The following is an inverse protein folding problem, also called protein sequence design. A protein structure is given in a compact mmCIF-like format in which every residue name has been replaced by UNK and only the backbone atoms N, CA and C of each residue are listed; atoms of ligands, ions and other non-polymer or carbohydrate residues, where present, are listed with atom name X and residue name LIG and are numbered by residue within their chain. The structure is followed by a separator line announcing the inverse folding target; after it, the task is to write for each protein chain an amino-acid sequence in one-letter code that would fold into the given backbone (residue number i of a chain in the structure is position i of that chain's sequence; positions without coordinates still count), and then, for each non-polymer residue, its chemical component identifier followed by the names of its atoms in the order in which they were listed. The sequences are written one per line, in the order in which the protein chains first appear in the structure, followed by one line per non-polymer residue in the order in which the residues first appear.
data_IF_819167296021
#
_entry.id   IF_819167296021
#
_cell.length_a   1.000
_cell.length_b   1.000
_cell.length_c   1.000
_cell.angle_alpha   90.00
_cell.angle_beta   90.00
_cell.angle_gamma   90.00
#
_symmetry.space_group_name_H-M   'P 1'
#
loop_
_entity.id
_entity.type
_entity.pdbx_description
1 polymer ?
#
# COMPACT_ATOMS: atom_id res chain seq x y z
N UNK A 1 -1.93 -19.50 6.82
CA UNK A 1 -2.42 -18.41 6.43
C UNK A 1 -1.49 -16.92 7.90
N UNK A 2 -0.66 -15.82 6.85
CA UNK A 2 -0.31 -14.78 7.69
C UNK A 2 -1.19 -13.99 8.52
N UNK A 3 -1.03 -13.80 9.68
CA UNK A 3 -1.33 -12.97 10.76
C UNK A 3 -1.96 -11.76 9.85
N UNK A 4 -2.89 -10.87 9.63
CA UNK A 4 -3.66 -9.84 9.18
C UNK A 4 -2.87 -8.81 10.43
N UNK A 5 -2.20 -7.96 9.61
CA UNK A 5 -1.85 -6.72 10.34
C UNK A 5 -2.47 -5.53 10.65
N UNK A 6 -3.17 -5.14 11.70
CA UNK A 6 -3.51 -3.84 11.77
C UNK A 6 -2.74 -2.66 12.49
N UNK A 7 -2.64 -1.58 11.37
CA UNK A 7 -2.10 -0.22 12.15
C UNK A 7 -3.28 0.95 12.41
N UNK A 8 -2.27 1.79 13.14
CA UNK A 8 -2.84 3.20 13.22
C UNK A 8 -1.97 3.88 12.94
N UNK A 9 -2.39 4.87 11.90
CA UNK A 9 -1.56 6.08 11.86
C UNK A 9 -1.79 7.56 12.51
N UNK A 10 -1.31 7.46 13.42
CA UNK A 10 -1.29 8.81 14.25
C UNK A 10 -0.64 10.37 13.10
N UNK A 11 -1.05 11.39 14.21
CA UNK A 11 -1.31 12.65 13.69
C UNK A 11 0.63 12.62 13.44
N UNK A 12 0.88 13.06 12.21
CA UNK A 12 2.37 13.42 11.87
C UNK A 12 3.13 12.00 11.64
N UNK A 13 3.00 11.43 11.59
CA UNK A 13 3.57 10.08 11.25
C UNK A 13 2.89 9.16 9.59
N UNK A 14 3.82 8.82 9.04
CA UNK A 14 3.72 8.25 8.02
C UNK A 14 4.80 6.90 7.78
N UNK A 15 4.21 6.27 6.56
CA UNK A 15 5.27 4.78 5.85
C UNK A 15 5.92 5.64 4.87
N UNK A 16 7.42 5.25 4.77
CA UNK A 16 8.18 5.51 3.83
C UNK A 16 7.79 4.55 2.36
N UNK A 17 8.29 5.29 1.27
CA UNK A 17 8.14 4.36 0.48
C UNK A 17 8.68 3.21 0.18
N UNK A 18 8.31 2.09 0.07
CA UNK A 18 9.29 0.67 0.16
C UNK A 18 8.11 -0.26 -0.84
N UNK A 19 8.89 -1.71 -0.72
CA UNK A 19 8.06 -2.74 -1.95
C UNK A 19 7.84 -3.39 -0.91
N UNK A 20 6.87 -4.62 -1.02
CA UNK A 20 5.85 -5.38 -0.22
C UNK A 20 6.64 -6.75 -0.76
N UNK A 21 7.22 -6.76 -1.51
CA UNK A 21 8.19 -8.40 -2.10
C UNK A 21 9.34 -8.03 -1.43
N UNK A 22 9.95 -9.88 -1.17
CA UNK A 22 10.94 -9.97 -0.50
C UNK A 22 12.09 -9.99 -1.51
N UNK A 23 13.10 -8.91 -0.70
CA UNK A 23 14.55 -9.20 -1.61
C UNK A 23 15.57 -10.03 -1.48
N UNK A 24 15.16 -10.81 -0.25
CA UNK A 24 16.46 -11.89 0.25
C UNK A 24 15.61 -12.96 -0.19
N UNK A 25 16.20 -14.45 -0.18
CA UNK A 25 15.64 -15.75 -0.58
C UNK A 25 15.34 -16.56 0.95
N UNK A 26 15.74 -16.00 1.80
CA UNK A 26 15.21 -16.32 3.03
C UNK A 26 13.74 -16.48 3.55
N UNK A 27 13.61 -15.03 3.28
CA UNK A 27 11.74 -14.75 3.05
C UNK A 27 11.14 -15.31 2.57
N UNK A 28 11.16 -15.43 0.90
CA UNK A 28 11.24 -16.55 0.08
C UNK A 28 10.18 -17.75 0.61
N UNK A 29 11.29 -18.85 1.35
CA UNK A 29 11.59 -19.76 1.04
C UNK A 29 9.48 -21.01 2.52
N UNK A 30 9.44 -19.76 2.83
CA UNK A 30 8.46 -20.09 3.01
C UNK A 30 6.84 -19.39 2.46
N UNK A 31 6.09 -19.94 1.71
CA UNK A 31 4.75 -19.64 0.55
C UNK A 31 5.68 -18.43 -0.67
N UNK A 32 6.97 -18.73 -1.10
CA UNK A 32 7.38 -17.81 -2.14
C UNK A 32 7.41 -16.34 -1.83
N UNK A 33 7.75 -15.40 -3.04
CA UNK A 33 7.60 -14.10 -2.96
C UNK A 33 5.94 -13.66 -2.15
N UNK A 34 5.63 -12.60 -1.91
CA UNK A 34 4.36 -11.70 -1.60
C UNK A 34 4.05 -11.06 -2.80
N UNK A 35 3.20 -11.84 -3.58
CA UNK A 35 3.00 -11.30 -4.73
C UNK A 35 1.64 -10.26 -5.16
N UNK A 36 1.01 -10.08 -4.57
CA UNK A 36 0.14 -9.00 -4.26
C UNK A 36 -0.35 -8.65 -2.97
N UNK A 37 -0.74 -7.47 -2.48
CA UNK A 37 -1.63 -6.96 -1.29
C UNK A 37 -2.76 -6.32 -1.10
N UNK A 38 -3.70 -7.07 -0.68
CA UNK A 38 -4.59 -6.30 -0.25
C UNK A 38 -4.33 -5.30 1.25
N UNK A 39 -4.33 -3.88 0.76
CA UNK A 39 -4.93 -2.93 1.70
C UNK A 39 -6.03 -2.46 2.35
N UNK A 40 -6.62 -2.60 3.39
CA UNK A 40 -7.76 -2.06 3.56
C UNK A 40 -8.29 -1.10 4.65
N UNK A 41 -8.85 0.00 4.01
CA UNK A 41 -8.72 1.30 5.09
C UNK A 41 -10.00 1.12 6.25
N UNK A 42 -10.02 0.79 7.48
CA UNK A 42 -10.67 0.70 8.36
C UNK A 42 -11.09 2.26 8.69
N UNK A 43 -10.78 3.44 8.45
CA UNK A 43 -11.09 4.38 8.73
C UNK A 43 -11.11 5.50 7.91
N UNK A 44 -11.88 6.53 7.56
CA UNK A 44 -11.16 7.29 6.93
C UNK A 44 -10.17 8.33 7.59
N UNK A 45 -9.69 8.91 6.81
CA UNK A 45 -8.94 10.15 7.30
C UNK A 45 -9.28 11.96 6.82
N UNK A 46 -9.08 12.34 8.03
CA UNK A 46 -9.99 14.28 7.52
C UNK A 46 -9.13 14.68 6.93
N UNK A 47 -7.48 14.63 7.01
CA UNK A 47 -6.83 15.40 6.01
C UNK A 47 -5.30 14.38 6.54
N UNK A 48 -5.19 14.22 4.50
CA UNK A 48 -4.07 13.95 3.94
C UNK A 48 -4.11 12.12 3.98
N UNK A 49 -2.84 11.17 4.56
CA UNK A 49 -3.17 10.15 5.03
C UNK A 49 -3.40 9.13 3.65
N UNK A 50 -3.10 9.87 2.29
CA UNK A 50 -3.18 8.69 0.74
C UNK A 50 -2.20 7.62 1.03
N UNK A 51 -2.42 6.53 0.37
CA UNK A 51 -1.24 5.69 0.12
C UNK A 51 -0.91 5.79 -1.51
N UNK A 52 0.15 6.31 -1.61
CA UNK A 52 1.00 7.03 -3.14
C UNK A 52 2.06 6.10 -3.30
N UNK A 53 1.80 5.91 -4.81
CA UNK A 53 2.57 5.34 -6.01
C UNK A 53 3.69 5.95 -6.58
N UNK A 54 4.40 6.76 -6.59
CA UNK A 54 5.26 6.99 -6.78
C UNK A 54 6.05 6.33 -8.50
N UNK A 55 5.91 5.66 -8.65
CA UNK A 55 6.11 4.64 -9.94
C UNK A 55 5.26 3.95 -10.80
N UNK A 56 3.98 4.17 -10.20
CA UNK A 56 2.89 3.90 -10.97
C UNK A 56 2.64 4.79 -12.56
N UNK A 57 2.76 4.20 -13.70
CA UNK A 57 2.72 4.94 -14.95
C UNK A 57 1.30 5.62 -15.72
N UNK A 58 0.93 5.81 -14.09
CA UNK A 58 -0.67 6.06 -14.33
C UNK A 58 -0.90 7.64 -13.78
N UNK A 59 -1.69 8.70 -15.22
CA UNK A 59 -1.74 9.63 -14.56
C UNK A 59 -2.26 10.30 -13.12
N UNK A 60 -1.47 11.12 -12.62
CA UNK A 60 -2.62 11.66 -10.98
C UNK A 60 -3.89 12.22 -11.69
N UNK A 61 -4.40 12.94 -12.82
CA UNK A 61 -5.19 13.23 -12.94
C UNK A 61 -6.24 12.22 -13.32
N UNK A 62 -6.14 11.10 -13.50
CA UNK A 62 -7.23 9.96 -13.66
C UNK A 62 -7.65 9.38 -12.14
N UNK A 63 -7.36 10.10 -11.07
CA UNK A 63 -8.14 10.08 -9.63
C UNK A 63 -9.43 11.13 -9.44
N UNK A 64 -10.56 10.87 -9.56
CA UNK A 64 -11.52 12.54 -9.41
C UNK A 64 -10.74 13.61 -8.81
N UNK A 65 -10.44 12.61 -7.59
CA UNK A 65 -10.02 13.66 -6.48
C UNK A 65 -8.49 14.26 -6.48
N UNK A 66 -7.56 14.28 -7.31
CA UNK A 66 -6.81 14.83 -7.90
C UNK A 66 -6.37 16.22 -7.44
N UNK A 67 -7.56 17.44 -7.58
CA UNK A 67 -7.47 18.44 -7.12
C UNK A 67 -7.08 18.59 -5.49
N UNK A 68 -7.60 17.55 -5.12
CA UNK A 68 -7.34 17.52 -3.81
C UNK A 68 -6.72 16.71 -2.61
N UNK A 69 -5.63 16.20 -3.39
CA UNK A 69 -4.34 15.59 -2.94
C UNK A 69 -3.47 16.17 -2.04
N UNK A 70 -2.94 15.58 -1.66
CA UNK A 70 -1.78 16.28 -0.53
C UNK A 70 -0.38 16.63 -1.36
N UNK A 71 0.62 17.26 -0.99
CA UNK A 71 1.83 17.23 -1.72
C UNK A 71 2.90 16.08 -1.73
N UNK A 72 2.54 15.70 -1.05
CA UNK A 72 2.92 14.14 -1.09
C UNK A 72 1.92 13.50 -1.76
N UNK A 73 0.85 13.28 -1.80
CA UNK A 73 0.08 12.22 -2.68
C UNK A 73 0.69 12.51 -3.77
N UNK A 74 0.89 13.91 -4.77
CA UNK A 74 0.72 14.34 -5.88
C UNK A 74 2.01 13.99 -6.64
N UNK A 75 2.98 12.88 -5.84
CA UNK A 75 4.10 12.19 -6.12
C UNK A 75 4.10 11.17 -7.21
N UNK A 76 2.68 11.04 -7.29
CA UNK A 76 2.25 9.54 -8.30
C UNK A 76 0.76 9.14 -8.15
N UNK A 77 0.43 8.00 -8.24
CA UNK A 77 -1.20 7.73 -8.75
C UNK A 77 -1.21 7.37 -7.19
N UNK A 78 -2.53 7.91 -6.60
CA UNK A 78 -3.15 7.87 -4.84
C UNK A 78 -3.96 7.87 -4.52
N UNK A 79 -4.34 7.23 -3.67
CA UNK A 79 -5.60 6.72 -3.51
C UNK A 79 -5.88 7.53 -1.64
N UNK A 80 -6.94 8.21 -2.04
CA UNK A 80 -7.43 8.28 -0.26
C UNK A 80 -8.19 7.24 0.33
N UNK A 81 -7.57 7.60 1.98
CA UNK A 81 -8.29 6.55 2.56
C UNK A 81 -9.73 6.78 2.84
N UNK A 82 -10.56 5.66 2.30
CA UNK A 82 -12.54 5.67 2.49
C UNK A 82 -12.05 4.18 3.95
N UNK A 83 -12.97 4.42 4.49
CA UNK A 83 -13.70 3.67 5.20
C UNK A 83 -14.48 2.44 4.97
N UNK A 84 -13.94 1.36 4.49
CA UNK A 84 -14.66 -0.12 4.15
C UNK A 84 -13.89 -0.27 2.45
N UNK A 85 -12.96 0.73 1.99
CA UNK A 85 -12.06 0.78 0.83
C UNK A 85 -11.16 -0.45 0.37
N UNK A 86 -11.02 -1.26 -0.21
CA UNK A 86 -9.61 -1.97 -0.19
C UNK A 86 -9.07 -1.42 -1.50
N UNK A 87 -7.83 -1.61 -1.28
CA UNK A 87 -6.66 -1.48 -2.54
C UNK A 87 -6.14 -3.00 -2.66
N UNK A 88 -6.10 -3.35 -3.71
CA UNK A 88 -5.29 -4.79 -4.28
C UNK A 88 -4.40 -3.90 -5.30
N UNK A 89 -3.05 -4.30 -5.10
CA UNK A 89 -1.86 -4.53 -5.77
C UNK A 89 -1.03 -5.43 -6.08
N UNK A 90 -0.47 -5.68 -7.03
CA UNK A 90 0.74 -6.59 -7.11
C UNK A 90 1.94 -5.84 -7.02
N UNK A 91 2.89 -6.96 -6.25
CA UNK A 91 4.04 -6.35 -6.02
C UNK A 91 5.36 -7.30 -6.87
N UNK A 92 4.20 -8.45 -7.79
CA UNK A 92 5.18 -9.17 -8.67
C UNK A 92 4.95 -8.97 -10.22
N UNK A 93 5.64 -9.50 -11.25
CA UNK A 93 4.52 -8.90 -12.54
C UNK A 93 4.18 -10.79 -12.68
N UNK A 94 3.03 -10.96 -13.63
CA UNK A 94 2.49 -12.75 -13.91
C UNK A 94 3.49 -13.61 -14.01
N UNK A 95 5.03 -13.27 -14.37
CA UNK A 95 6.12 -14.50 -14.68
C UNK A 95 7.02 -14.08 -12.97
N UNK A 96 6.19 -13.43 -11.81
CA UNK A 96 6.62 -13.71 -10.61
C UNK A 96 7.85 -12.91 -10.53
N UNK A 97 8.39 -12.21 -11.51
CA UNK A 97 9.67 -11.40 -11.02
C UNK A 97 9.02 -10.19 -10.21
N UNK A 98 9.65 -9.54 -8.94
CA UNK A 98 9.74 -8.53 -8.43
C UNK A 98 9.19 -6.91 -9.44
N UNK A 99 8.19 -6.69 -8.98
CA UNK A 99 7.61 -5.30 -10.24
C UNK A 99 7.75 -3.75 -9.65
N UNK A 100 8.95 -3.09 -9.61
CA UNK A 100 9.11 -1.93 -9.09
C UNK A 100 8.64 -1.04 -8.99
N UNK A 101 7.38 -0.96 -9.94
CA UNK A 101 6.19 -0.05 -10.01
C UNK A 101 5.37 -0.07 -9.09
N UNK A 102 5.31 -1.38 -8.09
CA UNK A 102 4.60 -1.56 -7.03
C UNK A 102 5.52 -0.77 -5.40
N UNK A 103 6.31 0.43 -5.56
CA UNK A 103 7.15 0.96 -4.83
C UNK A 103 5.79 1.85 -4.41
N UNK A 104 5.56 1.92 -2.87
CA UNK A 104 4.05 2.33 -2.34
C UNK A 104 4.66 2.89 -0.74
N UNK A 105 3.62 4.02 -0.74
CA UNK A 105 4.01 4.55 0.90
C UNK A 105 3.07 5.44 1.31
N UNK A 106 2.68 5.57 3.13
CA UNK A 106 1.65 6.27 3.21
C UNK A 106 1.70 7.39 3.79
N UNK A 107 1.15 8.41 2.76
CA UNK A 107 1.07 10.27 3.20
C UNK A 107 1.28 10.49 4.62
N UNK A 108 1.85 11.52 5.14
CA UNK A 108 1.78 11.88 6.59
C UNK A 108 0.27 11.81 6.99
N UNK A 109 -0.41 11.64 7.96
CA UNK A 109 -1.23 11.96 8.67
C UNK A 109 -2.04 13.32 9.46
N UNK A 110 -2.68 14.71 8.71
CA UNK A 110 -2.78 15.79 9.37
C UNK A 110 -3.75 16.05 10.35
N UNK A 111 -4.80 15.35 10.08
CA UNK A 111 -5.91 15.53 10.99
C UNK A 111 -6.72 14.10 10.67
N UNK A 112 -7.20 13.63 12.07
CA UNK A 112 -7.94 12.66 12.41
C UNK A 112 -7.12 11.31 12.64
N UNK A 113 -6.99 9.80 11.85
CA UNK A 113 -6.02 8.87 12.56
C UNK A 113 -6.45 7.87 11.40
N UNK A 114 -5.74 7.29 11.08
CA UNK A 114 -5.70 6.46 9.87
C UNK A 114 -5.70 4.69 10.60
N UNK A 115 -6.67 4.04 10.16
CA UNK A 115 -6.32 2.81 10.16
C UNK A 115 -6.59 1.79 9.18
N UNK A 116 -5.37 1.14 9.20
CA UNK A 116 -5.49 0.35 8.18
C UNK A 116 -5.55 -1.40 8.12
N UNK A 117 -5.70 -2.26 7.45
CA UNK A 117 -5.13 -3.26 7.78
C UNK A 117 -4.67 -4.62 6.57
N UNK A 118 -3.30 -4.64 6.33
CA UNK A 118 -2.72 -5.27 5.75
C UNK A 118 -2.59 -6.54 5.07
N UNK A 119 -3.18 -7.18 4.11
CA UNK A 119 -2.91 -8.99 3.99
C UNK A 119 -1.77 -8.83 2.53
N UNK A 120 -1.03 -9.63 3.42
CA UNK A 120 0.23 -9.83 1.90
C UNK A 120 -0.53 -11.46 1.44
N UNK A 121 -0.65 -11.44 0.09
CA UNK A 121 -0.98 -12.84 -0.70
C UNK A 121 0.82 -13.29 -1.07
N UNK A 122 0.86 -14.45 -0.72
CA UNK A 122 2.18 -15.30 -1.29
C UNK A 122 1.83 -16.06 -2.68
N UNK A 123 2.78 -16.36 -3.32
CA UNK A 123 2.67 -17.35 -4.48
C UNK A 123 2.41 -18.93 -4.55
N UNK A 124 2.83 -19.31 -3.68
CA UNK A 124 2.67 -20.27 -3.05
C UNK A 124 1.53 -20.70 -1.53
N UNK A 125 1.81 -22.08 -1.11
CA UNK A 125 1.16 -22.11 0.50
C UNK A 125 1.89 -21.36 1.41
N UNK A 126 1.96 -20.79 2.12
CA UNK A 126 2.43 -20.13 3.31
C UNK A 126 2.02 -20.84 4.60
N UNK A 127 2.82 -22.04 5.60
CA UNK A 127 2.95 -22.40 6.64
C UNK A 127 3.18 -21.48 7.48
N UNK A 128 2.46 -22.04 9.13
CA UNK A 128 2.28 -21.21 10.06
C UNK A 128 2.64 -22.08 11.32
#
# INVERSE_FOLDING_TARGET
MERNFKFSTMIGQKYETHTDYFVDEFNTKNGGQRTATLLMYLSAVEEEGETVFPYAEVSISSVPWWNELSECAKQGLSLKPKTGNALLFWSTRPDATPDASSLHGSCPVIRGNKWSATKWLHLGEYNV
#
